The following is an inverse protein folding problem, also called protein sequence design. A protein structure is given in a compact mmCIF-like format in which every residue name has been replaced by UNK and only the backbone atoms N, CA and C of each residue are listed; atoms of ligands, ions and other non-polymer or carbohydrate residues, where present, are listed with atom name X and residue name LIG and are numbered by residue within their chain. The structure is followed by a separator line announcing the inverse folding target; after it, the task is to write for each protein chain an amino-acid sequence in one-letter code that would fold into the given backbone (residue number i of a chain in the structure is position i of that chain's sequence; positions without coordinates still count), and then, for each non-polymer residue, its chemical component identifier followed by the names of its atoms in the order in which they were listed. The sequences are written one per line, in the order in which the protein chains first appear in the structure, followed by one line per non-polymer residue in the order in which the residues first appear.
data_IF_369417076824
#
_entry.id   IF_369417076824
#
_cell.length_a   1.000
_cell.length_b   1.000
_cell.length_c   1.000
_cell.angle_alpha   90.00
_cell.angle_beta   90.00
_cell.angle_gamma   90.00
#
_symmetry.space_group_name_H-M   'P 1'
#
loop_
_entity.id
_entity.type
_entity.pdbx_description
1 polymer ?
#
# COMPACT_ATOMS: atom_id res chain seq x y z
N UNK A 1 -37.44 -38.85 1.17
CA UNK A 1 -37.10 -37.69 2.73
C UNK A 1 -35.51 -37.28 2.34
N UNK A 2 -35.53 -36.72 1.50
CA UNK A 2 -33.37 -36.32 1.08
C UNK A 2 -33.80 -34.66 0.83
N UNK A 3 -34.79 -34.13 0.69
CA UNK A 3 -34.71 -32.52 0.64
C UNK A 3 -33.86 -31.55 1.24
N UNK A 4 -34.35 -32.31 2.96
CA UNK A 4 -34.15 -31.33 3.92
C UNK A 4 -32.54 -31.07 4.22
N UNK A 5 -31.69 -32.45 4.27
CA UNK A 5 -29.87 -32.47 3.95
C UNK A 5 -29.62 -30.96 3.00
N UNK A 6 -30.30 -31.75 1.73
CA UNK A 6 -29.17 -30.77 0.50
C UNK A 6 -29.69 -29.22 0.72
N UNK A 7 -30.93 -29.14 1.33
CA UNK A 7 -31.13 -27.74 0.98
C UNK A 7 -29.89 -26.85 2.36
N UNK A 8 -29.68 -28.20 3.53
CA UNK A 8 -29.03 -27.47 4.20
C UNK A 8 -27.88 -27.23 4.28
N UNK A 9 -27.58 -28.32 3.68
CA UNK A 9 -26.01 -28.18 3.11
C UNK A 9 -25.67 -27.21 1.93
N UNK A 10 -26.57 -26.82 1.21
CA UNK A 10 -26.51 -25.59 0.24
C UNK A 10 -26.78 -24.04 0.87
N UNK A 11 -27.27 -24.24 2.01
CA UNK A 11 -27.46 -23.07 3.13
C UNK A 11 -25.81 -22.93 3.80
N UNK A 12 -25.21 -24.24 3.94
CA UNK A 12 -23.99 -23.75 4.89
C UNK A 12 -22.82 -23.54 3.61
N UNK A 13 -22.86 -23.97 1.87
CA UNK A 13 -21.73 -23.70 1.07
C UNK A 13 -22.25 -22.08 0.73
N UNK A 14 -23.32 -21.78 0.58
CA UNK A 14 -23.63 -20.17 0.34
C UNK A 14 -23.00 -19.41 1.51
N UNK A 15 -22.95 -19.41 3.11
CA UNK A 15 -23.01 -19.21 4.02
C UNK A 15 -21.21 -19.01 3.89
N UNK A 16 -21.04 -20.47 3.77
CA UNK A 16 -19.28 -20.48 3.96
C UNK A 16 -18.56 -19.48 2.74
N UNK A 17 -18.94 -19.66 1.55
CA UNK A 17 -18.55 -18.49 0.56
C UNK A 17 -18.64 -17.61 0.62
N UNK A 18 -19.60 -16.44 0.89
CA UNK A 18 -19.96 -15.13 1.33
C UNK A 18 -19.09 -14.78 2.85
N UNK A 19 -18.65 -15.92 3.87
CA UNK A 19 -17.94 -15.61 4.67
C UNK A 19 -16.49 -15.93 3.95
N UNK A 20 -15.85 -16.39 3.38
CA UNK A 20 -14.55 -16.69 2.56
C UNK A 20 -14.15 -15.23 1.81
N UNK A 21 -15.33 -15.27 1.09
CA UNK A 21 -15.16 -13.95 -0.13
C UNK A 21 -14.89 -12.76 0.91
N UNK A 22 -15.57 -12.66 1.90
CA UNK A 22 -15.28 -11.02 3.01
C UNK A 22 -14.16 -11.26 3.73
N UNK A 23 -13.65 -12.58 4.35
CA UNK A 23 -12.73 -12.70 4.51
C UNK A 23 -11.36 -12.09 3.23
N UNK A 24 -11.75 -12.26 2.72
CA UNK A 24 -10.49 -12.44 1.66
C UNK A 24 -10.24 -10.90 0.98
N UNK A 25 -11.33 -10.31 0.95
CA UNK A 25 -11.52 -8.84 0.28
C UNK A 25 -10.61 -7.82 1.64
N UNK A 26 -10.93 -8.11 3.11
CA UNK A 26 -10.24 -8.04 3.92
C UNK A 26 -8.45 -7.51 4.19
N UNK A 27 -8.43 -8.78 3.37
CA UNK A 27 -6.87 -9.24 3.60
C UNK A 27 -5.80 -8.48 2.29
N UNK A 28 -7.13 -7.71 1.14
CA UNK A 28 -6.34 -7.41 -0.31
C UNK A 28 -5.36 -6.21 -0.54
N UNK A 29 -5.34 -5.18 0.56
CA UNK A 29 -5.11 -3.66 0.61
C UNK A 29 -4.65 -2.70 1.64
N UNK A 30 -3.62 -3.56 2.30
CA UNK A 30 -2.54 -2.71 2.91
C UNK A 30 -1.02 -2.39 2.14
N UNK A 31 -1.32 -1.62 1.09
CA UNK A 31 0.23 -0.98 0.75
C UNK A 31 0.34 -0.34 2.33
N UNK A 32 1.67 -0.80 2.75
CA UNK A 32 2.52 -0.46 4.07
C UNK A 32 2.99 0.54 3.70
N UNK A 33 2.27 2.19 3.79
CA UNK A 33 2.91 3.16 3.92
C UNK A 33 3.96 3.05 5.14
N UNK A 34 5.05 4.19 5.02
CA UNK A 34 6.56 4.50 6.03
C UNK A 34 6.27 6.07 5.29
N UNK A 35 5.73 6.71 6.60
CA UNK A 35 5.89 8.03 7.01
C UNK A 35 7.23 8.68 7.14
N UNK A 36 7.68 9.43 6.53
CA UNK A 36 9.28 10.25 6.77
C UNK A 36 8.60 11.35 7.93
N UNK A 37 9.44 10.70 8.81
CA UNK A 37 9.69 11.68 9.99
C UNK A 37 10.77 12.79 9.96
N UNK A 38 11.41 13.58 10.86
CA UNK A 38 11.99 14.90 11.12
C UNK A 38 13.53 14.11 10.76
N UNK A 39 13.99 12.97 11.50
CA UNK A 39 15.22 12.55 11.65
C UNK A 39 15.49 11.96 10.56
N UNK A 40 14.90 11.49 9.60
CA UNK A 40 15.15 10.99 8.38
C UNK A 40 15.36 11.32 7.11
N UNK A 41 15.42 13.29 7.21
CA UNK A 41 15.53 14.09 6.46
C UNK A 41 17.34 14.59 7.06
N UNK A 42 17.00 14.48 8.42
CA UNK A 42 18.79 14.86 8.58
C UNK A 42 20.06 14.17 8.19
N UNK A 43 19.73 13.14 7.31
CA UNK A 43 20.80 12.44 6.59
C UNK A 43 21.74 13.12 5.66
N UNK A 44 22.76 13.72 6.21
CA UNK A 44 23.73 14.20 4.67
C UNK A 44 24.23 13.83 3.74
N UNK A 45 23.75 11.98 3.71
CA UNK A 45 24.13 11.24 2.52
C UNK A 45 23.18 10.06 2.93
N UNK A 46 22.88 9.67 2.14
CA UNK A 46 22.44 7.91 1.50
C UNK A 46 23.07 7.06 1.18
N UNK A 47 22.88 5.88 1.53
CA UNK A 47 23.61 4.32 1.49
C UNK A 47 23.25 4.24 -0.57
N UNK A 48 23.84 3.88 -1.01
CA UNK A 48 24.22 3.73 -2.70
C UNK A 48 23.49 2.18 -2.19
N UNK A 49 22.22 1.86 -2.09
CA UNK A 49 21.82 0.31 -1.51
C UNK A 49 20.01 0.77 -2.97
N UNK A 50 20.11 -0.10 -3.30
CA UNK A 50 19.48 -0.36 -4.78
C UNK A 50 17.73 -1.47 -3.70
N UNK A 51 16.88 -0.63 -3.11
CA UNK A 51 15.87 -0.97 -2.54
C UNK A 51 14.58 -0.21 -3.30
N UNK A 52 14.02 -0.03 -4.50
CA UNK A 52 13.29 0.81 -5.35
C UNK A 52 12.05 0.82 -4.27
N UNK A 53 11.46 2.27 -3.91
CA UNK A 53 10.33 2.87 -3.25
C UNK A 53 9.51 3.82 -4.39
N UNK A 54 8.60 3.37 -4.05
CA UNK A 54 7.38 5.12 -4.18
C UNK A 54 7.48 6.04 -3.40
N UNK A 55 8.03 7.50 -3.57
CA UNK A 55 7.74 8.54 -2.54
C UNK A 55 6.88 9.23 -3.30
N UNK A 56 5.54 9.37 -2.22
CA UNK A 56 4.68 10.07 -2.52
C UNK A 56 4.22 11.23 -1.56
N UNK A 57 4.32 12.58 -2.27
CA UNK A 57 4.56 13.99 -1.93
C UNK A 57 3.08 14.11 -1.77
N UNK A 58 3.42 15.73 -0.46
CA UNK A 58 2.64 16.35 0.05
C UNK A 58 1.73 16.96 -0.44
N UNK A 59 0.48 16.89 -0.34
CA UNK A 59 -0.59 17.63 -1.08
C UNK A 59 -0.41 18.68 -0.27
N UNK A 60 0.13 19.13 0.96
CA UNK A 60 -0.27 20.56 1.35
C UNK A 60 1.66 21.59 0.72
N UNK A 61 2.29 20.93 -0.20
CA UNK A 61 3.78 21.19 -0.51
C UNK A 61 3.36 21.43 -1.97
N UNK A 62 3.03 20.08 -2.33
CA UNK A 62 3.48 19.98 -4.30
C UNK A 62 1.54 20.02 -4.36
N UNK A 63 1.52 20.74 -5.43
CA UNK A 63 0.33 20.62 -6.48
C UNK A 63 0.51 19.89 -7.15
N UNK A 64 0.07 18.75 -7.74
CA UNK A 64 0.46 17.45 -8.50
C UNK A 64 -1.30 17.54 -9.34
N UNK A 65 -0.80 17.81 -10.95
CA UNK A 65 -1.84 17.64 -11.76
C UNK A 65 -1.94 16.89 -12.02
N UNK A 66 -0.96 15.53 -12.05
CA UNK A 66 -1.30 14.59 -12.91
C UNK A 66 -1.15 13.19 -11.80
N UNK A 67 -1.46 11.72 -11.86
CA UNK A 67 -1.53 10.82 -10.93
C UNK A 67 -0.43 9.79 -11.66
N UNK A 68 0.58 9.35 -10.94
CA UNK A 68 0.44 9.27 -9.23
C UNK A 68 0.69 10.49 -8.95
N UNK A 69 0.41 11.25 -7.54
CA UNK A 69 1.25 12.56 -6.88
C UNK A 69 2.35 11.90 -6.14
N UNK A 70 3.58 11.45 -6.82
CA UNK A 70 4.88 10.18 -6.53
C UNK A 70 5.78 10.05 -7.15
N UNK A 71 6.64 9.58 -6.78
CA UNK A 71 7.89 9.43 -7.89
C UNK A 71 8.97 8.36 -7.46
N UNK A 72 9.99 7.79 -8.08
CA UNK A 72 10.44 6.68 -7.54
C UNK A 72 12.02 6.98 -7.33
N UNK A 73 12.35 6.22 -6.07
CA UNK A 73 13.55 6.55 -5.50
C UNK A 73 14.25 5.18 -5.79
N UNK A 74 15.67 5.27 -5.42
CA UNK A 74 15.96 3.75 -5.20
C UNK A 74 16.35 3.40 -3.86
N UNK A 75 15.80 4.03 -2.80
CA UNK A 75 15.77 3.45 -1.90
C UNK A 75 14.86 4.65 -0.63
N UNK A 76 14.20 4.01 0.46
CA UNK A 76 13.55 5.03 1.48
C UNK A 76 14.66 5.96 1.83
N UNK A 77 15.88 6.27 1.87
CA UNK A 77 16.57 7.54 2.10
C UNK A 77 16.35 8.39 0.94
N UNK A 78 16.96 8.01 -0.09
CA UNK A 78 16.24 9.15 -0.89
C UNK A 78 15.23 9.92 -0.80
N UNK A 79 14.56 8.94 -0.52
CA UNK A 79 12.72 9.39 -0.82
C UNK A 79 12.55 10.30 0.34
N UNK A 80 12.75 10.16 1.77
CA UNK A 80 12.86 10.55 2.72
C UNK A 80 13.89 12.06 2.91
N UNK A 81 15.00 12.42 2.33
CA UNK A 81 15.45 12.98 2.46
C UNK A 81 15.07 14.18 1.33
N UNK A 82 14.19 14.07 0.43
CA UNK A 82 13.77 14.84 -0.29
C UNK A 82 12.61 15.56 0.53
N UNK A 83 12.08 17.02 0.88
CA UNK A 83 11.47 17.78 1.95
C UNK A 83 10.11 17.82 1.57
N UNK A 84 9.57 17.66 0.05
CA UNK A 84 8.45 17.44 -0.42
C UNK A 84 7.91 15.82 -0.13
N UNK A 85 8.17 14.86 -0.24
CA UNK A 85 7.28 13.50 0.34
C UNK A 85 7.15 13.21 1.74
N UNK A 86 6.28 13.11 1.62
CA UNK A 86 5.52 12.78 2.86
C UNK A 86 5.77 11.57 3.51
N UNK A 87 5.56 10.51 2.63
CA UNK A 87 5.46 8.46 2.19
C UNK A 87 6.14 7.65 1.40
N UNK A 88 6.53 6.85 1.57
CA UNK A 88 6.64 5.85 0.67
C UNK A 88 6.01 4.73 0.83
N UNK A 89 6.03 3.85 0.02
CA UNK A 89 5.69 2.83 -0.22
C UNK A 89 6.86 1.59 -1.04
N UNK A 90 6.91 0.58 -0.90
CA UNK A 90 7.73 -0.63 -1.63
C UNK A 90 7.30 -0.46 -2.82
N UNK A 91 8.29 -0.88 -3.52
CA UNK A 91 8.78 -0.91 -5.17
C UNK A 91 8.17 0.60 -5.40
N UNK A 92 8.35 0.38 -7.33
CA UNK A 92 8.02 1.71 -7.89
C UNK A 92 6.31 1.81 -7.98
N UNK A 93 6.59 3.11 -8.05
CA UNK A 93 5.42 4.11 -8.24
C UNK A 93 4.40 3.45 -9.64
N UNK A 94 2.89 3.56 -9.25
CA UNK A 94 1.86 3.08 -10.28
C UNK A 94 1.99 4.18 -11.52
N UNK A 95 1.67 3.26 -12.28
CA UNK A 95 1.47 4.22 -13.93
C UNK A 95 0.13 4.83 -14.07
#
# INVERSE_FOLDING_TARGET
MMKDRTSLMIAIIVVLAVVVSAIIAVNYGTENRVYCVPEDREGEACIEVYEPVCGWFNPEKVDCIKYPCAENFGNSCFSCSNPDVLYYTKGECPE
#
